data_IF_578600203901
#
_entry.id   IF_578600203901
#
_cell.length_a   1.000
_cell.length_b   1.000
_cell.length_c   1.000
_cell.angle_alpha   90.00
_cell.angle_beta   90.00
_cell.angle_gamma   90.00
#
_symmetry.space_group_name_H-M   'P 1'
#
loop_
_entity.id
_entity.type
_entity.pdbx_description
1 polymer ?
#
# COMPACT_ATOMS: atom_id res chain seq x y z
N UNK A 1 -28.34 6.62 -19.11
CA UNK A 1 -29.26 8.10 -19.34
C UNK A 1 -30.86 8.34 -20.22
N UNK A 2 -31.24 7.08 -20.86
CA UNK A 2 -32.60 6.94 -21.44
C UNK A 2 -33.49 7.70 -19.89
N UNK A 3 -33.96 6.71 -19.12
CA UNK A 3 -34.51 6.89 -18.35
C UNK A 3 -34.16 8.50 -17.67
N UNK A 4 -33.65 9.08 -17.47
CA UNK A 4 -33.34 9.91 -16.78
C UNK A 4 -32.26 10.80 -17.79
N UNK A 5 -32.33 11.54 -18.91
CA UNK A 5 -31.47 12.71 -19.38
C UNK A 5 -31.40 13.84 -19.04
N UNK A 6 -32.10 14.15 -18.11
CA UNK A 6 -32.01 15.50 -17.38
C UNK A 6 -31.49 15.59 -16.15
N UNK A 7 -30.63 14.42 -15.18
CA UNK A 7 -30.07 14.52 -14.33
C UNK A 7 -28.94 15.97 -13.81
N UNK A 8 -29.48 16.24 -12.71
CA UNK A 8 -28.53 17.59 -12.41
C UNK A 8 -26.70 17.02 -12.40
N UNK A 9 -26.63 15.57 -12.33
CA UNK A 9 -25.15 15.54 -11.72
C UNK A 9 -24.32 15.01 -13.34
N UNK A 10 -22.96 14.84 -13.13
CA UNK A 10 -22.67 14.15 -14.10
C UNK A 10 -21.85 12.43 -13.86
N UNK A 11 -21.91 11.77 -14.67
CA UNK A 11 -21.49 10.48 -14.53
C UNK A 11 -20.11 10.41 -15.63
N UNK A 12 -19.30 9.93 -15.27
CA UNK A 12 -18.12 9.35 -16.29
C UNK A 12 -17.58 8.15 -15.89
N UNK A 13 -16.87 7.39 -16.82
CA UNK A 13 -15.37 6.17 -16.95
C UNK A 13 -14.11 7.02 -16.88
N UNK A 14 -13.37 6.44 -16.16
CA UNK A 14 -12.08 6.63 -15.55
C UNK A 14 -11.72 4.99 -16.19
N UNK A 15 -11.31 4.81 -17.47
CA UNK A 15 -10.51 3.76 -17.86
C UNK A 15 -8.91 3.94 -17.97
N UNK A 16 -8.05 2.72 -17.23
CA UNK A 16 -6.33 2.71 -17.59
C UNK A 16 -6.42 1.65 -18.16
N UNK A 17 -4.97 1.61 -18.86
CA UNK A 17 -4.48 -0.18 -19.41
C UNK A 17 -3.51 -0.23 -18.62
N UNK A 18 -2.94 0.82 -17.37
CA UNK A 18 -1.65 0.85 -16.50
C UNK A 18 -1.88 0.23 -15.12
N UNK A 19 -2.66 -0.66 -14.64
CA UNK A 19 -3.11 -0.91 -13.21
C UNK A 19 -2.57 -1.39 -12.79
N UNK A 20 -2.18 -2.55 -12.89
CA UNK A 20 -0.93 -4.26 -12.89
C UNK A 20 0.48 -3.56 -13.05
N UNK A 21 0.79 -2.99 -13.32
CA UNK A 21 2.19 -2.41 -14.13
C UNK A 21 3.06 -1.23 -13.02
N UNK A 22 3.56 -0.63 -13.36
CA UNK A 22 4.23 0.64 -12.34
C UNK A 22 3.15 1.75 -12.34
N UNK A 23 2.10 1.50 -12.86
CA UNK A 23 0.90 2.86 -13.19
C UNK A 23 1.28 4.20 -13.03
N UNK A 24 2.55 4.54 -13.49
CA UNK A 24 3.23 5.59 -13.72
C UNK A 24 2.48 6.78 -14.53
N UNK A 25 1.85 5.91 -15.59
CA UNK A 25 1.32 6.88 -16.57
C UNK A 25 -0.65 6.84 -16.71
N UNK A 26 -0.62 5.60 -15.84
CA UNK A 26 -2.40 5.33 -15.54
C UNK A 26 -3.26 6.52 -14.93
N UNK A 27 -3.97 6.09 -13.87
CA UNK A 27 -4.91 6.82 -13.08
C UNK A 27 -4.25 8.18 -12.49
N UNK A 28 -3.27 8.03 -11.90
CA UNK A 28 -2.13 9.05 -11.14
C UNK A 28 -2.19 10.05 -11.59
N UNK A 29 -1.96 10.19 -13.33
CA UNK A 29 -1.78 11.70 -14.12
C UNK A 29 -2.96 11.92 -14.08
N UNK A 30 -4.03 11.29 -14.38
CA UNK A 30 -5.20 11.85 -13.91
C UNK A 30 -6.02 12.72 -13.31
N UNK A 31 -5.72 12.21 -12.08
CA UNK A 31 -5.72 12.57 -10.64
C UNK A 31 -4.96 14.18 -10.70
N UNK A 32 -3.66 13.87 -10.95
CA UNK A 32 -2.47 15.25 -11.39
C UNK A 32 -3.41 16.18 -11.91
N UNK A 33 -3.85 15.89 -12.95
CA UNK A 33 -4.54 17.09 -13.97
C UNK A 33 -5.90 17.73 -13.31
N UNK A 34 -7.04 16.41 -13.00
CA UNK A 34 -8.27 16.61 -12.11
C UNK A 34 -7.65 17.83 -10.85
N UNK A 35 -6.55 17.50 -10.07
CA UNK A 35 -6.25 18.53 -9.29
C UNK A 35 -5.66 20.15 -9.92
N UNK A 36 -4.97 19.97 -10.37
CA UNK A 36 -3.99 21.48 -11.44
C UNK A 36 -5.17 21.60 -11.94
N UNK A 37 -6.34 21.30 -12.84
CA UNK A 37 -7.36 22.24 -13.47
C UNK A 37 -8.85 22.84 -12.19
N UNK A 38 -8.68 22.67 -11.19
CA UNK A 38 -9.83 22.40 -9.98
C UNK A 38 -11.36 21.63 -10.30
N UNK A 39 -10.69 20.25 -11.49
CA UNK A 39 -12.13 19.24 -11.56
C UNK A 39 -12.17 19.04 -10.14
N UNK A 40 -13.18 18.83 -9.67
CA UNK A 40 -14.03 17.81 -8.28
C UNK A 40 -14.33 16.37 -9.08
N UNK A 41 -14.31 15.32 -7.96
CA UNK A 41 -15.03 14.35 -8.46
C UNK A 41 -15.49 13.91 -6.80
N UNK A 42 -17.03 14.06 -6.88
CA UNK A 42 -17.98 13.77 -5.58
C UNK A 42 -17.81 12.79 -5.08
N UNK A 43 -18.19 11.85 -6.00
CA UNK A 43 -18.06 10.25 -5.61
C UNK A 43 -17.32 9.64 -6.53
N UNK A 44 -16.79 8.21 -6.36
CA UNK A 44 -15.90 7.60 -6.94
C UNK A 44 -16.09 5.65 -6.89
N UNK A 45 -16.48 5.21 -7.62
CA UNK A 45 -17.11 3.86 -7.51
C UNK A 45 -15.33 3.32 -8.42
N UNK A 46 -14.62 2.75 -8.02
CA UNK A 46 -13.34 1.64 -8.37
C UNK A 46 -14.14 0.26 -8.83
N UNK A 47 -14.26 -0.32 -9.79
CA UNK A 47 -14.85 -1.40 -10.18
C UNK A 47 -13.83 -2.85 -10.27
N UNK A 48 -13.09 -2.76 -9.05
CA UNK A 48 -12.54 -3.78 -8.31
C UNK A 48 -13.13 -5.00 -8.13
N UNK A 49 -12.80 -6.36 -8.42
CA UNK A 49 -13.44 -7.39 -7.92
C UNK A 49 -13.41 -7.07 -6.30
N UNK A 50 -14.38 -7.24 -5.35
CA UNK A 50 -14.23 -6.55 -4.15
C UNK A 50 -15.39 -8.38 -3.45
N UNK A 51 -16.39 -8.80 -3.71
CA UNK A 51 -17.39 -9.63 -3.33
C UNK A 51 -16.69 -11.21 -3.03
N UNK A 52 -16.76 -11.69 -1.83
CA UNK A 52 -16.26 -13.30 -1.61
C UNK A 52 -16.60 -14.53 -1.51
N UNK A 53 -18.78 -14.04 -1.17
CA UNK A 53 -19.47 -15.43 -1.69
C UNK A 53 -20.89 -15.09 -2.56
N UNK A 54 -20.89 -13.78 -2.38
CA UNK A 54 -21.85 -13.66 -3.06
C UNK A 54 -22.03 -12.03 -3.68
N UNK A 55 -22.60 -11.88 -5.46
CA UNK A 55 -22.23 -9.82 -5.42
C UNK A 55 -22.67 -8.94 -4.48
N UNK A 56 -22.02 -8.34 -3.57
CA UNK A 56 -22.27 -7.04 -3.08
C UNK A 56 -22.09 -7.34 -1.31
N UNK A 57 -21.75 -8.38 -0.79
CA UNK A 57 -21.56 -9.29 0.10
C UNK A 57 -20.25 -8.01 0.85
N UNK A 58 -19.23 -7.44 -0.10
CA UNK A 58 -18.20 -6.85 0.42
C UNK A 58 -18.12 -5.79 -0.15
N UNK A 59 -17.75 -4.61 0.66
CA UNK A 59 -17.94 -3.25 -0.38
C UNK A 59 -16.33 -2.94 0.52
N UNK A 60 -15.28 -2.60 -0.41
CA UNK A 60 -13.86 -2.01 -0.26
C UNK A 60 -14.11 -0.32 -0.01
N UNK A 61 -13.97 -0.06 1.48
CA UNK A 61 -14.36 1.79 1.93
C UNK A 61 -12.70 2.28 1.65
N UNK A 62 -11.41 1.57 1.34
CA UNK A 62 -10.37 1.89 1.33
C UNK A 62 -9.28 0.36 1.68
N UNK A 63 -8.12 1.11 1.38
CA UNK A 63 -6.95 0.36 1.46
C UNK A 63 -5.82 0.61 2.65
N UNK A 64 -5.00 -0.40 2.77
CA UNK A 64 -3.74 0.10 3.66
C UNK A 64 -2.53 0.34 3.13
N UNK A 65 -1.93 1.73 3.73
CA UNK A 65 -0.67 2.28 2.30
C UNK A 65 0.14 0.98 2.50
N UNK A 66 1.03 0.86 1.62
CA UNK A 66 2.49 0.54 1.93
C UNK A 66 3.99 0.90 1.98
N UNK A 67 4.40 0.79 2.81
CA UNK A 67 5.69 1.69 2.90
C UNK A 67 6.93 0.15 2.98
N UNK A 68 7.78 0.30 1.64
CA UNK A 68 9.02 -0.65 1.85
C UNK A 68 10.58 0.06 2.10
N UNK A 69 11.23 -0.66 2.99
CA UNK A 69 12.26 -0.19 3.48
C UNK A 69 13.63 -1.04 2.97
N UNK A 70 14.73 -0.71 2.55
CA UNK A 70 15.78 -1.88 2.56
C UNK A 70 17.24 -1.47 3.35
N UNK A 71 17.46 -2.10 4.50
CA UNK A 71 18.08 -1.91 5.09
C UNK A 71 19.36 -2.50 5.19
N UNK A 72 20.55 -2.16 5.08
CA UNK A 72 21.86 -3.04 4.89
C UNK A 72 22.65 -2.36 6.51
N UNK A 73 22.91 -3.51 7.31
CA UNK A 73 23.87 -4.01 8.34
C UNK A 73 25.26 -4.25 8.16
N UNK A 74 26.35 -3.13 8.35
CA UNK A 74 27.73 -3.35 8.02
C UNK A 74 28.35 -4.23 8.96
N UNK A 75 29.22 -5.31 8.91
CA UNK A 75 29.49 -5.90 9.57
C UNK A 75 31.22 -6.00 9.32
N UNK A 76 32.30 -6.55 9.93
CA UNK A 76 33.17 -6.91 9.46
C UNK A 76 33.58 -8.11 9.54
N UNK A 77 33.66 -8.64 8.54
CA UNK A 77 34.35 -9.71 7.67
C UNK A 77 35.48 -10.58 8.61
N UNK A 78 35.34 -12.06 9.13
CA UNK A 78 36.39 -12.81 9.87
C UNK A 78 36.42 -13.96 9.94
N UNK A 79 37.14 -14.70 10.30
CA UNK A 79 37.11 -15.99 10.47
C UNK A 79 35.95 -16.34 11.68
N UNK A 80 35.45 -17.96 11.51
CA UNK A 80 34.34 -18.08 13.05
C UNK A 80 35.51 -18.18 14.13
N UNK A 81 36.64 -18.70 13.84
CA UNK A 81 37.31 -19.61 14.75
C UNK A 81 38.13 -18.05 15.46
N UNK A 82 37.47 -16.95 14.91
CA UNK A 82 38.84 -15.73 15.68
C UNK A 82 37.21 -14.27 15.41
N UNK A 83 36.35 -14.62 16.23
CA UNK A 83 35.34 -14.07 16.49
C UNK A 83 35.66 -12.46 16.75
N UNK A 84 36.87 -12.46 17.48
CA UNK A 84 37.45 -10.69 17.96
C UNK A 84 37.84 -10.21 16.85
N UNK A 85 37.79 -10.87 15.82
CA UNK A 85 38.33 -9.92 14.55
C UNK A 85 37.13 -9.38 13.78
N UNK A 86 36.12 -10.27 14.23
CA UNK A 86 35.01 -10.32 13.30
C UNK A 86 33.84 -9.67 14.08
N UNK A 87 33.30 -8.91 13.20
CA UNK A 87 31.74 -8.32 13.40
C UNK A 87 30.51 -8.61 12.69
N UNK A 88 29.83 -9.63 13.45
CA UNK A 88 28.83 -10.24 12.55
C UNK A 88 27.36 -9.45 12.60
N UNK A 89 26.91 -8.99 11.19
CA UNK A 89 26.09 -7.93 11.08
C UNK A 89 24.41 -8.71 11.47
N UNK A 90 24.51 -10.17 11.10
CA UNK A 90 23.46 -10.84 11.80
C UNK A 90 23.15 -10.20 13.30
N UNK A 91 24.01 -10.40 14.04
CA UNK A 91 23.86 -10.77 15.71
C UNK A 91 23.99 -8.97 16.17
N UNK A 92 24.91 -8.19 15.48
CA UNK A 92 24.02 -6.58 15.83
C UNK A 92 22.51 -6.66 15.43
N UNK A 93 22.21 -7.03 14.61
CA UNK A 93 20.85 -6.81 13.88
C UNK A 93 19.58 -7.10 14.73
N UNK A 94 19.60 -8.53 15.03
CA UNK A 94 18.64 -9.43 16.33
C UNK A 94 18.04 -9.05 16.68
N UNK A 95 18.80 -7.79 17.82
CA UNK A 95 17.91 -7.50 18.55
C UNK A 95 16.94 -6.53 18.72
N UNK A 96 17.46 -5.80 17.22
CA UNK A 96 16.83 -4.41 16.42
C UNK A 96 15.38 -5.31 15.85
N UNK A 97 15.61 -6.36 15.06
CA UNK A 97 14.45 -7.18 14.26
C UNK A 97 13.56 -8.35 15.23
N UNK A 98 14.00 -8.34 16.41
CA UNK A 98 13.28 -8.87 17.83
C UNK A 98 12.50 -7.74 18.03
N UNK A 99 12.68 -6.65 18.40
CA UNK A 99 11.99 -5.36 18.79
C UNK A 99 10.90 -4.88 17.71
N UNK A 100 11.12 -5.13 16.89
CA UNK A 100 10.53 -4.68 15.57
C UNK A 100 9.09 -5.41 14.78
N UNK A 101 9.67 -6.40 15.46
CA UNK A 101 8.84 -7.99 14.86
C UNK A 101 8.07 -7.82 15.85
N UNK A 102 7.79 -7.30 17.36
CA UNK A 102 6.84 -7.62 18.13
C UNK A 102 6.01 -6.09 18.68
N UNK A 103 6.64 -5.54 18.23
CA UNK A 103 6.15 -3.78 18.03
C UNK A 103 4.85 -3.62 17.41
N UNK A 104 4.06 -3.06 18.63
CA UNK A 104 2.40 -2.80 17.92
C UNK A 104 2.51 -1.83 17.22
N UNK A 105 2.51 -1.46 16.43
CA UNK A 105 2.48 0.00 15.04
C UNK A 105 1.45 0.98 15.49
N UNK A 106 0.35 0.42 15.46
CA UNK A 106 -0.99 0.95 16.01
C UNK A 106 -2.24 0.02 16.78
N UNK A 107 -3.51 0.75 16.91
CA UNK A 107 -4.34 -0.35 17.28
C UNK A 107 -5.36 -0.52 15.80
N UNK A 108 -5.08 -0.23 15.08
CA UNK A 108 -6.26 0.41 13.71
C UNK A 108 -7.32 1.25 14.52
N UNK A 109 -8.57 0.87 13.41
CA UNK A 109 -9.70 1.15 13.98
C UNK A 109 -10.82 1.16 13.54
N UNK A 110 -11.92 1.48 13.68
CA UNK A 110 -13.28 1.14 12.47
C UNK A 110 -13.05 0.25 11.36
N UNK A 111 -12.14 1.03 10.39
CA UNK A 111 -12.39 0.39 8.81
C UNK A 111 -11.01 0.20 8.61
N UNK A 112 -10.09 -0.34 9.92
CA UNK A 112 -8.52 -0.80 9.53
C UNK A 112 -8.23 -1.84 10.63
N UNK A 113 -7.46 -3.07 10.56
CA UNK A 113 -6.91 -3.55 11.30
C UNK A 113 -5.24 -2.96 11.57
N UNK A 114 -4.52 -3.13 13.16
CA UNK A 114 -3.82 -2.41 13.22
C UNK A 114 -2.81 -2.90 11.82
N UNK A 115 -1.78 -2.27 12.03
CA UNK A 115 -0.51 -1.76 11.33
C UNK A 115 0.21 -3.31 11.46
N UNK A 116 0.72 -3.52 10.23
CA UNK A 116 1.54 -4.72 10.49
C UNK A 116 2.90 -4.69 9.40
N UNK A 117 3.90 -4.96 10.31
CA UNK A 117 5.14 -4.98 9.52
C UNK A 117 5.63 -6.24 9.41
N UNK A 118 6.10 -6.82 8.36
CA UNK A 118 6.84 -7.96 7.79
C UNK A 118 8.17 -7.76 7.08
N UNK A 119 9.10 -8.62 7.49
CA UNK A 119 10.13 -8.88 6.71
C UNK A 119 10.20 -9.54 5.92
N UNK A 120 10.60 -9.10 4.51
CA UNK A 120 10.77 -10.04 3.22
C UNK A 120 11.99 -10.49 3.10
N UNK A 121 11.75 -11.56 2.09
CA UNK A 121 13.05 -12.26 1.86
C UNK A 121 14.12 -11.96 0.40
#
# INVERSE_FOLDING_TARGET
MRRHPDHAGTVALLLTSDEEGVAEHGVRRVAEHFRETGQRIDWCVVGEPSSRERLGDLLRIGRRGSLTGRLSVRGVQGHVAYPEKARNPIHQTAPALAELSVMRWDAGNVAFPPTTFQISN
#
